data_IF_669226650383
#
_entry.id   IF_669226650383
#
_cell.length_a   1.000
_cell.length_b   1.000
_cell.length_c   1.000
_cell.angle_alpha   90.00
_cell.angle_beta   90.00
_cell.angle_gamma   90.00
#
_symmetry.space_group_name_H-M   'P 1'
#
loop_
_entity.id
_entity.type
_entity.pdbx_description
1 polymer ?
#
# COMPACT_ATOMS: atom_id res chain seq x y z
N UNK A 1 5.08 3.94 -24.28
CA UNK A 1 4.86 3.26 -22.88
C UNK A 1 3.95 3.53 -22.10
N UNK A 2 2.46 3.49 -22.00
CA UNK A 2 2.38 4.27 -21.51
C UNK A 2 1.29 3.65 -20.20
N UNK A 3 2.19 3.98 -18.82
CA UNK A 3 2.07 3.48 -17.60
C UNK A 3 0.74 3.60 -17.41
N UNK A 4 -0.01 2.47 -16.95
CA UNK A 4 -1.27 2.16 -16.54
C UNK A 4 -1.11 2.19 -15.09
N UNK A 5 -1.86 3.54 -14.41
CA UNK A 5 -1.84 3.60 -13.34
C UNK A 5 -3.60 3.31 -13.35
N UNK A 6 -3.87 2.72 -12.85
CA UNK A 6 -5.29 1.87 -12.63
C UNK A 6 -5.69 2.75 -11.61
N UNK A 7 -6.77 3.89 -11.78
CA UNK A 7 -7.76 4.14 -11.60
C UNK A 7 -8.83 3.51 -10.08
N UNK A 8 -8.10 3.54 -8.78
CA UNK A 8 -9.15 2.65 -8.13
C UNK A 8 -9.81 3.87 -6.72
N UNK A 9 -10.68 4.32 -6.37
CA UNK A 9 -11.19 5.30 -5.62
C UNK A 9 -11.40 4.79 -4.02
N UNK A 10 -10.23 4.10 -3.29
CA UNK A 10 -10.01 3.85 -1.88
C UNK A 10 -8.83 4.35 -1.66
N UNK A 11 -8.23 4.98 -0.97
CA UNK A 11 -7.55 6.01 0.70
C UNK A 11 -5.70 5.15 0.11
N UNK A 12 -5.12 5.66 0.88
CA UNK A 12 -3.37 6.49 0.38
C UNK A 12 -2.48 5.75 -0.24
N UNK A 13 -2.53 4.57 -0.22
CA UNK A 13 -1.56 3.74 -0.91
C UNK A 13 -1.26 3.54 -2.22
N UNK A 14 -1.73 4.10 -3.18
CA UNK A 14 -2.24 4.33 -4.15
C UNK A 14 -2.41 5.40 -4.57
N UNK A 15 -2.50 6.39 -4.04
CA UNK A 15 -2.23 7.96 -3.89
C UNK A 15 -0.99 8.03 -4.08
N UNK A 16 -0.77 8.07 -5.93
CA UNK A 16 0.06 8.71 -6.56
C UNK A 16 0.10 10.07 -5.67
N UNK A 17 0.67 10.89 -5.24
CA UNK A 17 0.95 12.48 -4.72
C UNK A 17 1.01 12.64 -6.24
N UNK A 18 0.49 13.28 -7.10
CA UNK A 18 0.66 13.96 -8.60
C UNK A 18 0.73 15.17 -7.81
N UNK A 19 1.98 15.89 -7.49
CA UNK A 19 1.84 16.92 -7.19
C UNK A 19 1.81 18.08 -8.76
N UNK A 20 0.37 18.24 -8.91
CA UNK A 20 -0.41 18.81 -9.79
C UNK A 20 -0.99 19.91 -8.81
N UNK A 21 -1.18 19.73 -8.19
CA UNK A 21 -1.24 21.53 -7.43
C UNK A 21 -0.06 22.39 -6.95
N UNK A 22 0.69 22.55 -7.93
CA UNK A 22 2.36 23.17 -7.91
C UNK A 22 2.20 24.33 -7.56
N UNK A 23 0.97 25.06 -7.42
CA UNK A 23 0.84 26.33 -7.25
C UNK A 23 0.59 27.00 -5.85
N UNK A 24 0.61 26.10 -4.84
CA UNK A 24 0.68 25.90 -3.41
C UNK A 24 2.11 25.79 -2.89
N UNK A 25 2.82 24.45 -3.44
CA UNK A 25 4.04 24.60 -2.35
C UNK A 25 5.27 24.78 -3.26
N UNK A 26 5.30 25.11 -4.28
CA UNK A 26 6.42 26.20 -5.51
C UNK A 26 6.64 27.05 -5.22
N UNK A 27 5.36 27.91 -3.94
CA UNK A 27 5.31 29.44 -3.60
C UNK A 27 6.20 29.89 -1.91
N UNK A 28 5.70 28.08 -1.89
CA UNK A 28 6.67 27.80 -0.39
C UNK A 28 8.28 27.44 -0.43
N UNK A 29 9.18 28.61 -0.46
CA UNK A 29 10.30 28.11 -0.30
C UNK A 29 11.39 27.29 -0.56
N UNK A 30 12.82 27.05 -1.24
CA UNK A 30 13.08 26.46 -1.99
C UNK A 30 14.34 25.18 -0.91
N UNK A 31 13.58 25.82 0.74
CA UNK A 31 13.97 25.11 2.04
C UNK A 31 12.89 24.37 2.17
N UNK A 32 11.90 24.19 1.73
CA UNK A 32 10.94 23.14 2.18
C UNK A 32 11.40 21.54 2.63
N UNK A 33 11.62 21.67 3.78
CA UNK A 33 12.09 19.97 4.13
C UNK A 33 10.78 19.03 3.74
N UNK A 34 11.86 17.67 3.30
CA UNK A 34 11.11 16.54 2.98
C UNK A 34 9.68 16.22 4.59
N UNK A 35 10.42 16.86 5.69
CA UNK A 35 8.94 16.70 6.85
C UNK A 35 7.96 17.08 7.02
N UNK A 36 7.94 18.25 6.28
CA UNK A 36 6.88 19.18 5.79
C UNK A 36 5.69 18.31 4.92
N UNK A 37 6.28 18.15 4.11
CA UNK A 37 5.04 17.00 3.13
C UNK A 37 4.95 15.70 4.06
N UNK A 38 5.72 14.68 4.37
CA UNK A 38 5.63 13.87 5.50
C UNK A 38 4.21 14.38 6.53
N UNK A 39 5.17 15.13 7.30
CA UNK A 39 3.82 15.55 8.02
C UNK A 39 2.27 16.16 7.53
N UNK A 40 2.15 17.16 6.37
CA UNK A 40 1.28 17.49 6.11
C UNK A 40 0.51 16.34 5.58
N UNK A 41 0.99 14.81 4.62
CA UNK A 41 0.42 13.63 4.64
C UNK A 41 -0.64 12.95 5.65
N UNK A 42 0.50 12.57 7.04
CA UNK A 42 0.40 12.08 8.37
C UNK A 42 -1.33 13.11 8.77
N UNK A 43 -1.09 14.00 9.11
CA UNK A 43 -1.78 15.16 9.36
C UNK A 43 -3.22 15.18 8.80
N UNK A 44 -3.35 15.03 7.35
CA UNK A 44 -4.56 15.28 5.99
C UNK A 44 -5.43 13.67 6.73
N UNK A 45 -4.49 13.06 6.92
CA UNK A 45 -4.94 11.11 7.42
C UNK A 45 -5.39 11.42 8.98
N UNK A 46 -5.13 12.59 9.86
CA UNK A 46 -5.29 12.22 11.07
C UNK A 46 -4.26 10.96 11.85
N UNK A 47 -3.09 10.75 11.09
CA UNK A 47 -1.91 9.44 11.17
C UNK A 47 -1.35 9.99 12.21
N UNK A 48 -1.48 8.93 13.75
CA UNK A 48 -0.70 9.50 14.77
C UNK A 48 0.51 8.45 14.89
N UNK A 49 0.60 7.21 14.88
CA UNK A 49 1.83 6.50 14.93
C UNK A 49 2.28 6.46 13.03
N UNK A 50 3.06 7.61 13.29
CA UNK A 50 3.77 8.05 11.70
C UNK A 50 4.60 7.38 11.73
N UNK A 51 5.33 6.85 12.49
CA UNK A 51 6.96 6.62 12.54
C UNK A 51 7.34 5.22 11.78
N UNK A 52 6.14 4.42 10.87
CA UNK A 52 6.31 3.41 10.37
C UNK A 52 6.43 3.58 8.79
N UNK A 53 5.87 5.04 8.17
CA UNK A 53 5.55 5.37 7.23
C UNK A 53 6.60 6.41 6.59
N UNK A 54 6.73 6.65 5.10
CA UNK A 54 7.82 7.54 4.28
C UNK A 54 7.02 7.71 3.09
N UNK A 55 7.20 8.85 2.50
CA UNK A 55 6.98 9.21 1.34
C UNK A 55 8.66 8.50 -0.04
N UNK A 56 8.14 7.50 -0.80
CA UNK A 56 9.12 6.97 -1.59
C UNK A 56 8.51 7.98 -3.11
N UNK A 57 10.15 8.29 -4.08
CA UNK A 57 9.60 9.25 -4.95
C UNK A 57 10.64 8.22 -6.20
N UNK A 58 10.56 7.89 -7.25
CA UNK A 58 11.46 7.77 -8.55
C UNK A 58 11.91 8.53 -8.98
N UNK A 59 13.40 8.68 -9.53
CA UNK A 59 14.38 9.30 -9.57
C UNK A 59 14.20 9.69 -11.21
N UNK A 60 14.98 10.26 -12.40
CA UNK A 60 15.34 10.52 -13.36
C UNK A 60 15.89 8.81 -14.20
N UNK A 61 16.83 8.18 -13.53
CA UNK A 61 17.21 6.59 -13.53
C UNK A 61 16.28 5.41 -13.37
N UNK A 62 15.26 6.03 -13.03
CA UNK A 62 14.51 4.91 -12.71
C UNK A 62 14.40 4.32 -11.13
N UNK A 63 15.33 4.72 -10.73
CA UNK A 63 15.79 4.19 -8.85
C UNK A 63 14.61 4.87 -7.91
N UNK A 64 14.62 4.15 -6.96
CA UNK A 64 13.72 4.12 -5.99
C UNK A 64 14.38 4.69 -4.68
N UNK A 65 13.88 5.64 -4.11
CA UNK A 65 14.35 6.67 -2.92
C UNK A 65 13.29 7.01 -2.11
N UNK A 66 13.83 7.24 -1.03
CA UNK A 66 13.08 7.42 0.11
C UNK A 66 13.16 8.99 0.27
N UNK A 67 12.09 9.98 0.81
CA UNK A 67 12.41 11.01 0.67
C UNK A 67 12.43 11.58 2.44
N UNK A 68 14.55 11.72 2.20
CA UNK A 68 15.18 12.01 3.77
C UNK A 68 14.23 13.58 4.48
N UNK A 69 13.27 13.37 5.35
CA UNK A 69 13.22 14.33 6.52
C UNK A 69 13.61 15.67 6.32
N UNK A 70 14.73 15.50 6.84
CA UNK A 70 15.87 16.93 6.93
C UNK A 70 16.16 17.54 5.97
N UNK A 71 16.45 16.87 4.57
CA UNK A 71 16.79 17.48 3.68
C UNK A 71 15.46 18.58 2.87
N UNK A 72 16.02 19.51 2.39
CA UNK A 72 15.10 20.29 1.46
C UNK A 72 14.55 19.07 0.13
N UNK A 73 13.36 19.12 0.17
CA UNK A 73 12.43 18.28 -1.70
C UNK A 73 13.32 18.71 -2.35
N UNK A 74 13.58 20.16 -2.93
CA UNK A 74 13.85 20.46 -3.77
C UNK A 74 15.61 20.23 -4.58
N UNK A 75 16.55 19.61 -3.19
CA UNK A 75 17.72 19.37 -3.16
C UNK A 75 18.37 17.59 -3.70
N UNK A 76 16.61 17.01 -3.43
CA UNK A 76 16.67 15.38 -3.65
C UNK A 76 15.86 15.44 -4.95
N UNK A 77 15.01 15.69 -5.31
CA UNK A 77 13.99 15.40 -6.16
C UNK A 77 14.38 16.46 -7.43
N UNK A 78 15.83 15.97 -7.87
CA UNK A 78 16.61 16.39 -9.81
C UNK A 78 15.40 16.14 -10.92
N UNK A 79 14.56 15.75 -10.68
CA UNK A 79 13.52 15.40 -11.72
C UNK A 79 12.80 16.82 -11.89
N UNK A 80 12.40 16.80 -13.32
CA UNK A 80 11.54 17.59 -13.41
C UNK A 80 9.81 17.68 -13.12
N UNK A 81 9.03 18.13 -12.40
CA UNK A 81 7.50 18.10 -12.71
C UNK A 81 7.03 17.95 -13.68
N UNK A 82 5.59 16.89 -13.56
CA UNK A 82 5.44 16.48 -12.03
C UNK A 82 5.72 15.23 -11.44
N UNK A 83 6.33 15.93 -10.28
CA UNK A 83 6.92 14.70 -9.27
C UNK A 83 5.79 13.25 -8.69
N UNK A 84 6.28 12.56 -9.04
CA UNK A 84 5.69 10.93 -8.60
C UNK A 84 6.04 10.59 -7.43
N UNK A 85 5.39 10.66 -6.61
CA UNK A 85 5.60 10.18 -5.12
C UNK A 85 4.75 8.92 -4.54
N UNK A 86 4.78 8.54 -3.82
CA UNK A 86 3.90 7.75 -3.05
C UNK A 86 3.93 7.66 -1.52
N UNK A 87 3.05 7.89 -0.46
CA UNK A 87 2.87 7.67 0.96
C UNK A 87 3.14 5.82 0.66
N UNK A 88 4.38 5.27 1.89
CA UNK A 88 4.39 4.01 1.78
C UNK A 88 4.57 3.71 3.25
N UNK A 89 4.60 2.49 3.73
CA UNK A 89 5.26 1.76 4.96
C UNK A 89 6.96 1.47 4.54
N UNK A 90 7.15 2.48 5.40
CA UNK A 90 8.94 2.25 5.34
C UNK A 90 9.39 1.36 6.49
N UNK A 91 8.78 1.21 7.38
CA UNK A 91 9.22 0.54 8.70
C UNK A 91 7.91 -1.03 9.10
N UNK A 92 8.50 -1.78 8.50
CA UNK A 92 7.29 -3.15 9.19
C UNK A 92 7.52 -3.04 10.83
N UNK A 93 6.19 -3.07 11.74
CA UNK A 93 6.68 -3.20 12.93
C UNK A 93 6.55 -4.57 13.25
N UNK A 94 7.59 -4.86 14.36
CA UNK A 94 8.22 -6.34 14.75
C UNK A 94 6.47 -6.89 15.19
N UNK A 95 6.08 -6.47 15.70
CA UNK A 95 4.61 -6.90 16.56
C UNK A 95 3.52 -6.14 16.17
N UNK A 96 3.07 -6.43 14.90
CA UNK A 96 1.90 -5.59 14.44
C UNK A 96 0.76 -4.91 15.49
N UNK A 97 0.54 -6.84 16.20
CA UNK A 97 -0.81 -6.26 17.39
C UNK A 97 -0.86 -5.37 18.17
N UNK A 98 0.94 -4.63 18.66
CA UNK A 98 1.01 -3.38 19.58
C UNK A 98 0.79 -2.05 18.90
N UNK A 99 0.31 -2.46 17.56
CA UNK A 99 -0.22 -1.23 16.90
C UNK A 99 -1.63 -0.65 17.31
N UNK A 100 -2.07 0.30 17.86
CA UNK A 100 -3.02 0.86 18.52
C UNK A 100 -4.66 1.56 17.67
N UNK A 101 -3.73 2.32 16.97
CA UNK A 101 -4.40 2.57 16.08
C UNK A 101 -4.97 2.00 14.89
N UNK A 102 -5.93 2.30 14.23
CA UNK A 102 -6.88 1.11 13.69
C UNK A 102 -6.46 1.76 12.11
N UNK A 103 -6.47 2.94 11.61
CA UNK A 103 -6.08 3.35 10.54
C UNK A 103 -4.23 2.83 10.52
N UNK A 104 -3.77 2.74 11.31
CA UNK A 104 -2.23 2.49 10.66
C UNK A 104 -2.20 1.30 10.89
N UNK A 105 -2.99 0.20 11.53
CA UNK A 105 -3.45 -1.54 11.33
C UNK A 105 -3.79 -1.22 9.65
N UNK A 106 -4.97 -1.24 8.91
CA UNK A 106 -5.34 -0.62 7.66
C UNK A 106 -4.88 -0.47 6.93
N UNK A 107 -3.33 0.70 6.89
CA UNK A 107 -2.46 1.32 5.89
C UNK A 107 -1.16 -0.11 5.94
N UNK A 108 -1.26 -0.54 7.33
CA UNK A 108 -0.58 -1.95 6.76
C UNK A 108 -1.13 -2.84 6.13
N UNK A 109 -2.06 -3.33 6.45
CA UNK A 109 -2.68 -4.76 5.51
C UNK A 109 -2.98 -4.36 4.07
N UNK A 110 -3.02 -2.62 3.79
CA UNK A 110 -3.10 -2.65 2.25
C UNK A 110 -1.74 -2.59 1.71
N UNK A 111 -0.56 -2.42 2.65
CA UNK A 111 0.59 -2.48 2.08
C UNK A 111 1.03 -4.28 1.75
N UNK A 112 1.01 -4.51 2.78
CA UNK A 112 0.66 -6.20 2.76
C UNK A 112 0.11 -6.65 1.99
N UNK A 113 -0.76 -6.72 1.38
CA UNK A 113 -1.62 -6.49 -0.06
C UNK A 113 -1.02 -6.43 -0.73
N UNK A 114 -0.66 -5.23 -0.93
CA UNK A 114 -0.16 -4.48 -2.17
C UNK A 114 1.03 -5.47 -2.28
N UNK A 115 2.14 -5.44 -2.07
CA UNK A 115 3.45 -6.45 -1.63
C UNK A 115 2.92 -8.30 -1.96
N UNK A 116 2.02 -8.47 -1.49
CA UNK A 116 1.79 -9.73 -2.08
C UNK A 116 1.75 -9.87 -3.78
N UNK A 117 0.25 -8.76 -3.91
CA UNK A 117 0.37 -9.08 -5.45
C UNK A 117 1.31 -8.47 -6.01
N UNK A 118 2.24 -7.67 -5.68
CA UNK A 118 3.59 -7.43 -6.94
C UNK A 118 4.75 -8.76 -6.31
N UNK A 119 4.24 -9.95 -5.26
CA UNK A 119 5.34 -10.79 -5.28
C UNK A 119 6.72 -10.28 -4.52
N UNK A 120 6.32 -9.42 -4.11
CA UNK A 120 7.71 -8.79 -2.62
C UNK A 120 8.00 -9.69 -1.08
N UNK A 121 6.68 -9.81 -1.19
CA UNK A 121 6.41 -10.81 -0.02
C UNK A 121 6.84 -12.55 -0.10
N UNK A 122 7.90 -13.03 0.29
CA UNK A 122 8.46 -14.60 -0.49
C UNK A 122 7.52 -15.13 0.86
N UNK A 123 6.99 -16.18 0.92
CA UNK A 123 6.48 -16.99 1.98
C UNK A 123 6.04 -18.50 1.77
N UNK A 124 5.46 -19.43 2.04
CA UNK A 124 5.80 -20.23 2.09
C UNK A 124 3.99 -20.79 1.24
N UNK A 125 3.87 -21.70 0.73
CA UNK A 125 2.51 -22.35 0.13
C UNK A 125 1.22 -21.72 1.15
N UNK A 126 1.79 -22.55 2.25
CA UNK A 126 0.92 -23.17 3.71
C UNK A 126 0.25 -21.36 3.87
N UNK A 127 1.45 -20.35 3.80
CA UNK A 127 1.45 -18.75 4.51
C UNK A 127 0.52 -18.03 3.40
N UNK A 128 1.33 -18.27 1.73
CA UNK A 128 0.32 -17.76 0.73
C UNK A 128 -1.29 -18.12 1.17
N UNK A 129 -1.72 -19.32 1.26
CA UNK A 129 -3.02 -19.69 0.88
C UNK A 129 -4.00 -19.25 2.22
N UNK A 130 -3.28 -19.00 3.59
CA UNK A 130 -3.52 -18.34 4.87
C UNK A 130 -3.79 -16.86 4.84
N UNK A 131 -2.80 -16.02 4.02
CA UNK A 131 -2.57 -14.77 4.03
C UNK A 131 -3.77 -14.40 3.17
N UNK A 132 -4.14 -15.30 1.89
CA UNK A 132 -5.18 -15.16 0.71
C UNK A 132 -6.50 -15.23 1.05
N UNK A 133 -6.70 -16.34 1.99
CA UNK A 133 -7.87 -16.06 2.97
C UNK A 133 -8.19 -15.29 3.83
N UNK A 134 -7.41 -14.71 4.66
CA UNK A 134 -7.55 -13.44 5.28
C UNK A 134 -7.82 -12.32 4.38
N UNK A 135 -7.33 -11.75 3.04
CA UNK A 135 -7.25 -10.76 2.45
C UNK A 135 -8.97 -11.29 1.54
N UNK A 136 -9.30 -12.54 1.49
CA UNK A 136 -10.77 -12.48 1.01
C UNK A 136 -11.57 -12.58 2.12
N UNK A 137 -11.56 -12.84 3.43
CA UNK A 137 -12.21 -12.47 4.45
C UNK A 137 -12.49 -10.97 4.30
N UNK A 138 -11.74 -10.50 4.33
CA UNK A 138 -11.71 -8.46 4.21
C UNK A 138 -12.37 -7.75 3.66
N UNK A 139 -12.51 -8.79 2.10
CA UNK A 139 -13.29 -7.91 1.09
C UNK A 139 -14.57 -8.51 0.94
N UNK A 140 -15.07 -9.81 1.26
CA UNK A 140 -16.37 -10.59 1.04
C UNK A 140 -17.06 -10.75 2.23
N UNK A 141 -16.03 -10.44 3.85
CA UNK A 141 -17.18 -11.05 4.90
C UNK A 141 -16.77 -12.28 4.91
N UNK A 142 -17.46 -12.68 5.53
CA UNK A 142 -18.19 -14.42 6.15
C UNK A 142 -18.30 -15.28 4.71
N UNK A 143 -18.23 -16.34 4.98
CA UNK A 143 -18.25 -17.21 3.75
C UNK A 143 -20.31 -17.29 4.03
N UNK A 144 -20.66 -16.95 2.70
CA UNK A 144 -21.83 -17.26 2.70
C UNK A 144 -21.93 -18.13 1.41
N UNK A 145 -22.65 -18.96 1.60
CA UNK A 145 -23.11 -20.45 0.24
C UNK A 145 -24.00 -19.57 -0.93
N UNK A 146 -25.13 -18.69 -0.26
CA UNK A 146 -25.74 -18.79 -1.68
C UNK A 146 -25.09 -17.02 -2.19
N UNK A 147 -23.90 -16.37 -1.45
CA UNK A 147 -23.65 -15.52 -2.41
C UNK A 147 -22.09 -15.60 -3.06
N UNK A 148 -21.44 -16.45 -2.49
CA UNK A 148 -19.92 -17.10 -2.70
C UNK A 148 -19.92 -18.63 -3.14
N UNK A 149 -20.38 -18.31 -4.89
CA UNK A 149 -20.43 -19.32 -5.72
C UNK A 149 -18.98 -20.10 -6.19
N UNK A 150 -18.56 -21.26 -6.87
CA UNK A 150 -17.48 -21.55 -6.99
C UNK A 150 -16.76 -20.57 -7.85
N UNK A 151 -15.70 -20.39 -7.68
CA UNK A 151 -14.81 -19.55 -8.41
C UNK A 151 -14.76 -18.10 -7.79
N UNK A 152 -15.36 -17.40 -7.06
CA UNK A 152 -14.94 -16.12 -6.79
C UNK A 152 -13.88 -15.58 -6.23
N UNK A 153 -13.07 -16.74 -5.65
CA UNK A 153 -11.99 -16.10 -5.48
C UNK A 153 -10.73 -15.76 -6.40
N UNK A 154 -10.77 -16.66 -8.02
CA UNK A 154 -10.58 -16.63 -9.51
C UNK A 154 -10.65 -14.92 -9.95
N UNK A 155 -11.99 -14.56 -9.35
CA UNK A 155 -12.14 -12.99 -10.43
C UNK A 155 -11.37 -12.15 -9.49
N UNK A 156 -10.75 -12.68 -8.26
CA UNK A 156 -9.95 -11.47 -7.17
C UNK A 156 -8.65 -12.39 -7.36
N UNK A 157 -7.43 -11.28 -8.24
CA UNK A 157 -6.00 -11.43 -8.15
C UNK A 157 -5.42 -10.94 -6.94
N UNK A 158 -4.98 -12.00 -6.16
CA UNK A 158 -4.24 -11.36 -5.09
C UNK A 158 -2.91 -12.16 -5.07
N UNK A 159 -2.75 -12.80 -5.91
CA UNK A 159 -1.31 -12.96 -6.08
C UNK A 159 -0.88 -12.90 -7.76
N UNK A 160 0.64 -12.41 -7.95
CA UNK A 160 1.08 -12.26 -9.32
C UNK A 160 1.14 -13.58 -9.92
N UNK A 161 1.27 -14.98 -9.24
CA UNK A 161 1.32 -16.16 -9.95
C UNK A 161 0.33 -17.02 -8.98
N UNK A 162 -1.29 -16.59 -9.23
CA UNK A 162 -2.15 -17.52 -8.51
C UNK A 162 -2.81 -18.58 -9.53
N UNK A 163 -2.66 -19.71 -8.98
CA UNK A 163 -2.67 -21.02 -9.06
C UNK A 163 -3.94 -21.83 -8.98
N UNK A 164 -4.90 -22.48 -9.44
CA UNK A 164 -5.80 -23.38 -8.97
C UNK A 164 -5.99 -24.05 -7.81
N UNK A 165 -4.13 -24.39 -7.63
CA UNK A 165 -3.99 -25.48 -6.41
C UNK A 165 -4.34 -24.01 -4.87
N UNK A 166 -3.69 -23.22 -5.47
CA UNK A 166 -4.13 -21.89 -4.55
C UNK A 166 -4.77 -21.36 -4.17
N UNK A 167 -5.82 -21.08 -4.92
CA UNK A 167 -7.11 -20.69 -4.57
C UNK A 167 -8.00 -21.66 -4.06
N UNK A 168 -8.18 -23.09 -4.47
CA UNK A 168 -8.83 -24.23 -3.86
C UNK A 168 -8.30 -24.28 -2.49
N UNK A 169 -7.27 -23.55 -2.02
CA UNK A 169 -6.52 -23.68 -0.29
C UNK A 169 -7.19 -22.52 0.05
N UNK A 170 -7.01 -21.51 -0.57
CA UNK A 170 -7.56 -20.03 -0.43
C UNK A 170 -9.30 -20.54 0.45
N UNK A 171 -9.85 -21.11 -0.37
CA UNK A 171 -11.34 -21.24 -0.36
C UNK A 171 -11.30 -22.29 0.79
N UNK A 172 -10.43 -23.50 1.22
CA UNK A 172 -11.20 -24.39 2.18
C UNK A 172 -10.58 -23.50 3.31
N UNK A 173 -9.80 -22.67 3.38
CA UNK A 173 -9.44 -21.84 4.85
C UNK A 173 -10.39 -20.81 4.85
N UNK A 174 -11.02 -20.04 3.76
CA UNK A 174 -11.93 -18.98 4.17
C UNK A 174 -13.61 -20.00 4.85
N UNK A 175 -13.80 -20.95 4.18
CA UNK A 175 -15.04 -21.63 4.43
C UNK A 175 -14.86 -22.27 6.16
N UNK A 176 -13.27 -22.16 6.65
CA UNK A 176 -13.27 -23.95 7.82
C UNK A 176 -12.82 -22.94 8.61
N UNK A 177 -11.92 -21.76 8.90
CA UNK A 177 -11.07 -20.99 9.71
C UNK A 177 -11.40 -19.72 10.41
N UNK A 178 -12.58 -19.02 9.68
CA UNK A 178 -12.67 -17.39 10.02
C UNK A 178 -14.12 -17.56 10.01
N UNK A 179 -14.64 -18.07 11.50
CA UNK A 179 -16.63 -18.33 11.63
C UNK A 179 -16.49 -17.49 13.22
#
# INVERSE_FOLDING_TARGET
GTCYCIYQPTFPLNEILKMSDTNKLASQSSETKGQFLIDHVCNHYSLLEKDYFGIRYVDPEKQRHWLEPNKAISKQMKSHPPYTMCFRVKFYPHEPLKIKEELTRYLLYLQIKRDIFHGRLLCSFSDAAFLGACIVQAEFGDYDPDEHLDNYVSEFKIFPKQSQKLERKILDIHKNEFR
#
